data_IF_639238255303
#
_entry.id   IF_639238255303
#
_cell.length_a   1.000
_cell.length_b   1.000
_cell.length_c   1.000
_cell.angle_alpha   90.00
_cell.angle_beta   90.00
_cell.angle_gamma   90.00
#
_symmetry.space_group_name_H-M   'P 1'
#
loop_
_entity.id
_entity.type
_entity.pdbx_description
1 polymer ?
#
# COMPACT_ATOMS: atom_id res chain seq x y z
N UNK A 1 10.02 -4.61 25.03
CA UNK A 1 8.67 -4.34 24.14
C UNK A 1 8.26 -3.11 23.17
N UNK A 2 9.28 -1.70 24.35
CA UNK A 2 9.23 -0.40 23.66
C UNK A 2 10.01 -0.89 22.32
N UNK A 3 10.74 -0.82 21.75
CA UNK A 3 11.00 -1.33 20.52
C UNK A 3 10.40 -1.56 19.49
N UNK A 4 9.55 -2.66 19.59
CA UNK A 4 8.96 -2.88 18.61
C UNK A 4 7.09 -2.25 18.67
N UNK A 5 7.18 -1.23 19.35
CA UNK A 5 5.97 -0.25 19.47
C UNK A 5 6.43 1.06 18.99
N UNK A 6 7.56 1.53 18.87
CA UNK A 6 8.38 2.82 18.47
C UNK A 6 8.33 1.64 16.44
N UNK A 7 8.83 0.91 16.32
CA UNK A 7 8.50 -0.04 14.84
C UNK A 7 7.37 0.53 14.37
N UNK A 8 6.67 -0.03 14.90
CA UNK A 8 5.35 -0.22 14.70
C UNK A 8 4.26 1.01 14.34
N UNK A 9 4.60 1.60 15.33
CA UNK A 9 3.96 3.51 15.31
C UNK A 9 4.60 4.16 13.80
N UNK A 10 6.26 4.05 13.50
CA UNK A 10 6.66 4.21 12.38
C UNK A 10 6.48 3.59 11.11
N UNK A 11 6.40 2.36 11.76
CA UNK A 11 5.36 1.65 9.96
C UNK A 11 3.93 1.85 9.73
N UNK A 12 3.23 2.64 10.55
CA UNK A 12 2.28 3.16 10.33
C UNK A 12 2.33 4.59 10.13
N UNK A 13 3.28 5.75 9.75
CA UNK A 13 3.57 6.69 9.57
C UNK A 13 4.56 6.57 7.93
N UNK A 14 5.46 5.35 7.35
CA UNK A 14 6.06 5.19 6.66
C UNK A 14 4.92 4.32 5.43
N UNK A 15 3.51 3.58 5.40
CA UNK A 15 2.97 3.26 4.84
C UNK A 15 2.00 4.56 4.44
N UNK A 16 1.54 5.28 5.07
CA UNK A 16 0.74 6.88 5.28
C UNK A 16 1.90 7.50 3.83
N UNK A 17 2.93 7.87 4.00
CA UNK A 17 3.53 8.61 3.24
C UNK A 17 3.80 7.89 1.92
N UNK A 18 4.31 6.86 1.39
CA UNK A 18 4.23 5.58 0.26
C UNK A 18 2.16 6.22 -0.34
N UNK A 19 1.17 5.92 0.33
CA UNK A 19 0.30 6.52 0.25
C UNK A 19 0.12 7.62 -0.48
N UNK A 20 0.79 8.99 0.34
CA UNK A 20 0.62 10.11 -0.19
C UNK A 20 0.94 10.51 -1.71
N UNK A 21 2.61 9.41 -1.59
CA UNK A 21 2.80 9.70 -2.98
C UNK A 21 2.62 9.37 -3.99
N UNK A 22 1.92 7.81 -3.62
CA UNK A 22 1.55 7.32 -4.95
C UNK A 22 0.21 7.61 -5.13
N UNK A 23 -0.33 8.71 -4.57
CA UNK A 23 -1.78 9.62 -5.28
C UNK A 23 -2.50 10.60 -5.13
N UNK A 24 -1.21 11.17 -4.23
CA UNK A 24 -1.24 12.97 -4.76
C UNK A 24 -1.21 13.24 -6.12
N UNK A 25 -0.47 12.83 -7.07
CA UNK A 25 -0.31 13.17 -8.36
C UNK A 25 -1.59 13.53 -8.99
N UNK A 26 -2.51 12.19 -8.58
CA UNK A 26 -3.98 11.57 -9.07
C UNK A 26 -4.83 13.39 -8.54
N UNK A 27 -5.11 13.00 -7.59
CA UNK A 27 -5.65 13.96 -6.22
C UNK A 27 -5.11 15.72 -7.64
N UNK A 28 -4.00 16.00 -7.52
CA UNK A 28 -3.85 17.07 -8.44
C UNK A 28 -4.27 17.33 -9.92
N UNK A 29 -4.45 16.01 -10.55
CA UNK A 29 -4.54 16.15 -12.41
C UNK A 29 -6.40 16.21 -11.74
N UNK A 30 -7.14 15.83 -10.52
CA UNK A 30 -8.52 15.95 -10.66
C UNK A 30 -9.05 14.64 -10.88
N UNK A 31 -7.51 13.93 -11.04
CA UNK A 31 -8.30 12.05 -11.62
C UNK A 31 -8.73 11.43 -10.43
N UNK A 32 -9.98 10.48 -10.28
CA UNK A 32 -10.55 9.27 -9.30
C UNK A 32 -10.55 10.57 -7.71
N UNK A 33 -11.12 11.91 -8.01
CA UNK A 33 -11.55 12.74 -7.21
C UNK A 33 -12.79 12.20 -6.08
N UNK A 34 -13.16 11.77 -6.67
CA UNK A 34 -14.81 11.47 -5.76
C UNK A 34 -14.20 9.91 -4.75
N UNK A 35 -13.12 9.05 -5.61
CA UNK A 35 -12.44 8.17 -4.51
C UNK A 35 -11.64 7.84 -3.77
N UNK A 36 -10.93 9.29 -4.05
CA UNK A 36 -9.93 10.10 -2.98
C UNK A 36 -9.85 10.84 -1.97
N UNK A 37 -10.82 11.99 -2.09
CA UNK A 37 -10.86 13.05 -1.28
C UNK A 37 -11.09 12.62 0.13
N UNK A 38 -11.99 11.40 0.86
CA UNK A 38 -11.84 11.24 1.83
C UNK A 38 -10.72 10.63 2.40
N UNK A 39 -9.87 10.05 1.61
CA UNK A 39 -9.22 8.69 2.34
C UNK A 39 -7.76 9.83 2.40
N UNK A 40 -7.93 10.56 1.42
CA UNK A 40 -6.67 11.52 1.35
C UNK A 40 -6.31 13.18 2.34
N UNK A 41 -7.85 13.43 2.63
CA UNK A 41 -7.85 14.10 3.94
C UNK A 41 -7.87 13.45 5.06
N UNK A 42 -8.05 12.40 5.05
CA UNK A 42 -7.70 11.38 6.49
C UNK A 42 -6.01 10.86 6.87
N UNK A 43 -5.43 11.01 5.24
CA UNK A 43 -3.88 10.52 5.58
C UNK A 43 -3.19 11.70 5.65
N UNK A 44 -3.62 13.15 5.15
CA UNK A 44 -3.11 14.19 5.94
C UNK A 44 -2.55 14.41 7.42
N UNK A 45 -4.14 14.28 7.85
CA UNK A 45 -4.53 13.88 9.24
C UNK A 45 -3.76 13.26 10.00
N UNK A 46 -3.16 12.04 9.81
CA UNK A 46 -2.58 11.05 10.30
C UNK A 46 -1.85 11.33 11.51
N UNK A 47 -0.83 12.17 11.14
CA UNK A 47 0.53 12.83 12.23
C UNK A 47 -0.10 13.46 13.23
N UNK A 48 -1.40 13.79 13.26
CA UNK A 48 -1.66 14.54 14.30
C UNK A 48 -2.44 14.16 15.16
N UNK A 49 -2.66 12.78 14.33
CA UNK A 49 -3.44 11.62 15.52
C UNK A 49 -2.52 11.42 17.02
N UNK A 50 -2.96 10.91 17.64
CA UNK A 50 -2.46 10.64 18.83
C UNK A 50 -1.68 8.79 18.59
N UNK A 51 -0.63 8.53 18.54
CA UNK A 51 0.38 7.55 18.26
C UNK A 51 -0.66 6.09 18.88
N UNK A 52 -0.91 6.03 20.58
CA UNK A 52 -1.42 4.81 21.02
C UNK A 52 -2.74 4.73 20.42
N UNK A 53 -3.80 5.83 20.14
CA UNK A 53 -4.91 5.66 19.21
C UNK A 53 -4.67 5.46 18.18
N UNK A 54 -3.49 5.39 17.13
CA UNK A 54 -3.54 4.98 15.46
C UNK A 54 -3.04 3.20 15.99
N UNK A 55 -2.42 3.08 17.10
CA UNK A 55 -1.77 1.89 17.23
C UNK A 55 -3.04 0.71 17.68
N UNK A 56 -3.90 0.82 18.27
CA UNK A 56 -5.28 0.68 18.64
C UNK A 56 -6.09 0.62 17.49
N UNK A 57 -6.22 1.34 16.49
CA UNK A 57 -6.79 1.47 15.06
C UNK A 57 -6.43 0.14 14.57
N UNK A 58 -5.38 0.37 14.14
CA UNK A 58 -4.34 -0.63 13.17
C UNK A 58 -4.96 -2.38 13.57
N UNK A 59 -4.73 -1.98 15.17
CA UNK A 59 -4.59 -3.89 15.30
C UNK A 59 -6.45 -3.90 15.20
N UNK A 60 -7.02 -2.86 15.65
CA UNK A 60 -8.59 -3.20 15.13
C UNK A 60 -9.07 -3.75 13.85
N UNK A 61 -8.34 -2.78 12.97
CA UNK A 61 -7.84 -3.58 11.69
C UNK A 61 -7.89 -4.21 10.92
N UNK A 62 -6.43 -4.62 11.55
CA UNK A 62 -5.64 -5.88 11.20
C UNK A 62 -6.66 -7.43 11.36
N UNK A 63 -7.75 -7.05 12.41
CA UNK A 63 -8.26 -8.30 13.12
C UNK A 63 -9.64 -8.50 12.04
N UNK A 64 -10.21 -6.82 11.73
CA UNK A 64 -10.98 -6.80 10.41
C UNK A 64 -10.15 -7.61 9.00
N UNK A 65 -9.52 -6.97 8.79
CA UNK A 65 -8.47 -7.50 7.59
C UNK A 65 -8.14 -9.20 7.42
N UNK A 66 -7.63 -9.68 8.56
CA UNK A 66 -7.58 -11.16 8.63
C UNK A 66 -8.44 -11.89 7.89
N UNK A 67 -9.86 -11.85 8.23
CA UNK A 67 -10.92 -12.46 7.54
C UNK A 67 -11.12 -12.73 5.80
N UNK A 68 -9.74 -11.67 5.66
CA UNK A 68 -10.19 -11.39 3.88
C UNK A 68 -8.68 -12.07 2.92
N UNK A 69 -7.86 -12.63 3.86
CA UNK A 69 -6.44 -13.25 3.74
C UNK A 69 -6.42 -14.22 2.22
N UNK A 70 -7.46 -15.04 2.27
CA UNK A 70 -7.43 -16.31 1.27
C UNK A 70 -7.86 -15.33 -0.32
N UNK A 71 -8.58 -13.78 0.39
CA UNK A 71 -9.18 -12.91 -1.56
C UNK A 71 -7.94 -11.92 -1.60
N UNK A 72 -7.14 -11.53 -0.24
CA UNK A 72 -5.43 -11.02 -0.97
C UNK A 72 -4.57 -12.32 -1.32
N UNK A 73 -4.60 -13.41 -0.89
CA UNK A 73 -3.45 -14.66 -1.49
C UNK A 73 -3.85 -14.95 -2.64
N UNK A 74 -5.11 -14.91 -2.94
CA UNK A 74 -5.48 -14.97 -4.33
C UNK A 74 -5.23 -14.01 -5.70
N UNK A 75 -5.26 -12.48 -5.00
CA UNK A 75 -5.23 -11.12 -5.89
C UNK A 75 -3.34 -11.17 -6.16
N UNK A 76 -2.73 -11.44 -4.92
CA UNK A 76 -1.34 -11.43 -4.89
C UNK A 76 -0.51 -12.81 -5.84
N UNK A 77 -1.25 -13.93 -5.66
CA UNK A 77 -0.64 -14.82 -6.17
C UNK A 77 -1.25 -14.47 -7.71
N UNK A 78 -1.92 -14.04 -8.15
CA UNK A 78 -2.43 -13.60 -9.79
C UNK A 78 -1.17 -12.28 -10.18
N UNK A 79 -1.27 -11.30 -9.50
CA UNK A 79 0.06 -10.58 -9.71
C UNK A 79 0.99 -10.88 -9.83
N UNK A 80 1.95 -11.68 -9.26
CA UNK A 80 3.10 -12.36 -9.16
C UNK A 80 2.83 -13.36 -10.33
N UNK A 81 1.92 -14.21 -10.96
CA UNK A 81 2.05 -14.90 -11.93
C UNK A 81 2.03 -14.11 -13.01
N UNK A 82 1.34 -13.26 -13.32
CA UNK A 82 1.15 -11.71 -14.25
C UNK A 82 2.67 -11.21 -14.94
N UNK A 83 3.18 -10.81 -13.63
CA UNK A 83 3.85 -9.98 -13.89
C UNK A 83 5.53 -9.96 -13.51
N UNK A 84 5.55 -10.90 -12.83
CA UNK A 84 6.88 -11.40 -12.32
C UNK A 84 7.70 -12.29 -13.25
N UNK A 85 6.88 -13.51 -13.16
CA UNK A 85 6.59 -15.01 -14.17
C UNK A 85 6.99 -14.45 -15.45
N UNK A 86 7.53 -13.74 -16.15
CA UNK A 86 7.82 -13.84 -17.41
C UNK A 86 8.59 -14.40 -18.22
N UNK A 87 8.50 -15.07 -19.29
CA UNK A 87 9.22 -16.00 -20.20
C UNK A 87 10.71 -15.54 -20.11
N UNK A 88 11.05 -14.42 -21.08
CA UNK A 88 11.88 -13.59 -21.05
C UNK A 88 12.53 -12.52 -19.87
N UNK A 89 12.13 -12.92 -18.62
CA UNK A 89 12.52 -11.51 -17.70
C UNK A 89 13.75 -12.48 -17.07
N UNK A 90 14.30 -11.63 -16.83
CA UNK A 90 15.53 -11.96 -15.81
C UNK A 90 15.60 -11.16 -14.33
N UNK A 91 16.27 -11.76 -13.48
CA UNK A 91 16.34 -11.83 -12.02
C UNK A 91 15.89 -10.20 -11.24
N UNK A 92 16.59 -9.15 -12.26
CA UNK A 92 16.46 -7.87 -11.73
C UNK A 92 14.86 -7.44 -12.23
N UNK A 93 14.55 -7.78 -13.41
CA UNK A 93 12.65 -7.22 -13.46
C UNK A 93 12.32 -8.09 -12.45
N UNK A 94 12.16 -9.65 -12.02
CA UNK A 94 11.44 -10.73 -11.09
C UNK A 94 11.69 -9.66 -9.58
N UNK A 95 12.40 -8.98 -9.42
CA UNK A 95 12.48 -8.48 -8.19
C UNK A 95 12.08 -7.09 -8.23
N UNK A 96 12.05 -6.01 -9.47
CA UNK A 96 11.65 -4.86 -9.25
C UNK A 96 10.08 -5.03 -9.15
N UNK A 97 9.29 -5.76 -10.48
CA UNK A 97 8.10 -6.57 -10.04
C UNK A 97 7.18 -6.49 -8.80
N UNK A 98 8.62 -7.71 -8.16
CA UNK A 98 7.69 -8.27 -7.23
C UNK A 98 8.15 -6.96 -5.76
N UNK A 99 8.98 -5.99 -5.59
CA UNK A 99 8.91 -4.78 -4.68
C UNK A 99 7.28 -4.08 -5.62
N UNK A 100 7.52 -3.72 -6.76
CA UNK A 100 6.35 -2.73 -7.04
C UNK A 100 5.03 -3.40 -6.53
N UNK A 101 4.65 -4.58 -6.33
CA UNK A 101 3.34 -5.77 -5.84
C UNK A 101 3.52 -5.21 -4.47
N UNK A 102 4.15 -5.47 -3.53
CA UNK A 102 4.61 -4.99 -1.98
C UNK A 102 4.30 -3.54 -2.26
N UNK A 103 4.93 -2.04 -2.62
CA UNK A 103 4.41 -1.36 -2.69
C UNK A 103 3.02 -1.25 -2.94
N UNK A 104 2.20 -1.63 -4.27
CA UNK A 104 0.78 -1.51 -4.36
C UNK A 104 -0.47 -2.09 -3.51
N UNK A 105 0.07 -3.32 -3.08
CA UNK A 105 -0.37 -4.01 -1.52
C UNK A 105 -0.43 -3.31 -0.68
N UNK A 106 0.67 -2.08 0.02
CA UNK A 106 0.36 -1.08 1.02
C UNK A 106 -0.04 -0.16 1.15
N UNK A 107 -0.23 0.32 -0.57
CA UNK A 107 -1.44 1.30 -0.83
C UNK A 107 -2.90 1.26 -0.63
N UNK A 108 -3.16 -0.28 -0.79
CA UNK A 108 -4.72 -0.84 -1.11
C UNK A 108 -4.54 -1.31 0.47
N UNK A 109 -3.83 -1.98 1.49
CA UNK A 109 -4.07 -2.41 3.00
C UNK A 109 -3.92 -0.67 3.28
N UNK A 110 -3.34 0.69 3.27
CA UNK A 110 -3.51 1.98 4.00
C UNK A 110 -4.81 2.49 3.24
N UNK A 111 -5.54 2.39 2.00
CA UNK A 111 -6.49 2.97 1.75
C UNK A 111 -7.85 2.31 2.23
N UNK A 112 -7.95 0.93 2.85
CA UNK A 112 -8.55 0.08 3.23
C UNK A 112 -8.54 0.85 4.78
N UNK A 113 -7.49 1.03 5.48
CA UNK A 113 -7.57 1.04 7.01
C UNK A 113 -7.95 2.53 7.29
N UNK A 114 -7.55 3.47 6.48
CA UNK A 114 -8.29 5.04 6.33
C UNK A 114 -9.49 5.29 6.56
N UNK A 115 -10.20 4.24 5.04
CA UNK A 115 -11.67 4.29 4.78
C UNK A 115 -12.51 3.22 6.36
N UNK A 116 -11.54 2.12 6.93
CA UNK A 116 -11.68 1.74 8.19
C UNK A 116 -12.29 2.49 9.11
N UNK A 117 -11.22 3.49 8.87
CA UNK A 117 -11.30 4.44 10.48
C UNK A 117 -12.40 5.56 10.44
N UNK A 118 -13.14 5.58 9.02
CA UNK A 118 -14.56 6.61 8.92
C UNK A 118 -15.61 5.89 8.98
N UNK A 119 -14.83 4.49 8.50
CA UNK A 119 -16.92 3.79 8.42
C UNK A 119 -16.95 2.68 9.26
N UNK A 120 -15.78 2.33 9.89
CA UNK A 120 -15.93 1.19 10.69
C UNK A 120 -16.11 -0.27 10.01
N UNK A 121 -16.30 -0.50 8.92
CA UNK A 121 -16.92 -1.54 8.18
C UNK A 121 -15.34 -1.37 7.02
N UNK A 122 -15.67 -3.33 6.90
CA UNK A 122 -14.74 -3.77 5.51
C UNK A 122 -15.61 -4.56 5.01
N UNK A 123 -16.11 -4.52 3.60
CA UNK A 123 -17.10 -5.04 2.98
C UNK A 123 -16.04 -5.30 1.63
N UNK A 124 -16.57 -6.88 1.40
CA UNK A 124 -16.28 -7.32 -0.07
C UNK A 124 -16.10 -6.24 -1.60
N UNK A 125 -16.92 -5.58 -1.83
CA UNK A 125 -16.95 -4.76 -2.58
C UNK A 125 -16.36 -3.58 -2.56
N UNK A 126 -16.00 -3.12 -1.04
CA UNK A 126 -14.90 -1.89 -0.89
C UNK A 126 -13.62 -2.61 -1.55
N UNK A 127 -13.49 -3.56 -0.98
CA UNK A 127 -12.01 -4.65 -0.88
C UNK A 127 -11.76 -4.30 -2.47
N UNK A 128 -13.00 -5.04 -3.30
CA UNK A 128 -12.32 -4.98 -4.51
C UNK A 128 -12.76 -3.75 -5.55
N UNK A 129 -13.13 -2.78 -4.84
CA UNK A 129 -13.61 -1.57 -5.82
C UNK A 129 -12.05 -0.95 -5.27
N UNK A 130 -11.09 -0.88 -3.84
CA UNK A 130 -10.04 -0.29 -3.71
C UNK A 130 -9.28 -1.06 -4.28
N UNK A 131 -8.54 -2.26 -4.66
CA UNK A 131 -7.88 -3.16 -5.09
C UNK A 131 -7.64 -2.70 -7.09
N UNK A 132 -9.03 -2.78 -7.69
CA UNK A 132 -9.26 -2.37 -8.45
C UNK A 132 -8.61 -0.66 -9.12
N UNK A 133 -9.32 0.29 -8.11
CA UNK A 133 -8.36 1.61 -8.01
C UNK A 133 -7.03 2.11 -8.00
N UNK A 134 -6.41 1.42 -7.31
CA UNK A 134 -4.89 0.96 -7.22
C UNK A 134 -4.57 0.63 -8.54
N UNK A 135 -4.88 -0.45 -8.48
CA UNK A 135 -4.41 -1.44 -9.43
C UNK A 135 -4.55 -0.60 -10.60
N UNK A 136 -5.62 0.55 -11.02
CA UNK A 136 -5.06 1.45 -12.45
C UNK A 136 -4.36 2.52 -12.22
N UNK A 137 -4.33 2.87 -11.04
CA UNK A 137 -3.60 3.88 -10.27
C UNK A 137 -2.21 3.94 -10.95
N UNK A 138 -1.76 2.48 -10.68
CA UNK A 138 -0.18 2.17 -10.42
C UNK A 138 0.33 1.05 -11.61
N UNK A 139 -0.65 0.47 -12.33
CA UNK A 139 -0.23 0.24 -13.42
C UNK A 139 0.41 0.89 -14.47
N UNK A 140 1.36 1.15 -14.49
CA UNK A 140 2.49 1.88 -15.25
C UNK A 140 2.94 1.06 -16.26
N UNK A 141 3.34 1.85 -17.11
CA UNK A 141 4.34 1.25 -18.30
C UNK A 141 6.11 0.66 -17.37
N UNK A 142 6.27 -0.40 -17.93
CA UNK A 142 8.01 -1.08 -17.18
C UNK A 142 8.74 0.31 -16.84
N UNK A 143 9.08 1.26 -17.86
CA UNK A 143 9.97 2.19 -17.48
C UNK A 143 9.87 3.32 -16.53
N UNK A 144 8.55 3.54 -16.54
CA UNK A 144 8.18 4.36 -15.17
C UNK A 144 8.08 3.43 -13.97
N UNK A 145 7.73 2.40 -13.83
CA UNK A 145 7.87 1.44 -12.53
C UNK A 145 9.68 1.31 -12.50
N UNK A 146 10.56 1.44 -13.10
CA UNK A 146 11.97 1.21 -13.13
C UNK A 146 12.19 2.76 -12.55
N UNK A 147 12.02 3.91 -12.93
CA UNK A 147 12.53 5.30 -13.04
C UNK A 147 11.74 5.68 -11.51
N UNK A 148 10.32 5.52 -11.26
CA UNK A 148 10.14 5.73 -9.66
C UNK A 148 10.94 4.46 -8.57
N UNK A 149 10.96 3.38 -9.10
CA UNK A 149 11.76 2.91 -7.94
C UNK A 149 13.29 3.21 -8.07
N UNK A 150 13.85 3.87 -8.83
CA UNK A 150 15.33 4.27 -8.73
C UNK A 150 15.15 6.13 -7.95
N UNK A 151 14.04 6.55 -8.16
CA UNK A 151 13.97 8.08 -7.74
C UNK A 151 13.62 8.01 -6.26
N UNK A 152 12.53 7.57 -5.19
CA UNK A 152 12.28 6.66 -4.55
C UNK A 152 13.28 6.38 -3.52
N UNK A 153 13.90 5.46 -3.74
CA UNK A 153 14.86 4.48 -2.99
C UNK A 153 15.83 4.52 -3.85
N UNK A 154 17.27 5.41 -3.14
CA UNK A 154 18.56 5.46 -3.37
C UNK A 154 19.50 3.86 -4.14
N UNK A 155 19.31 3.06 -3.55
CA UNK A 155 20.13 1.93 -3.50
C UNK A 155 18.83 0.52 -3.15
N UNK A 156 17.74 0.20 -3.45
CA UNK A 156 16.38 0.03 -3.26
C UNK A 156 15.96 -1.59 -3.84
N UNK A 157 16.48 -1.72 -5.07
CA UNK A 157 16.32 -3.19 -5.21
C UNK A 157 16.84 -4.23 -4.20
N UNK A 158 17.36 -3.48 -3.31
CA UNK A 158 17.66 -4.53 -1.84
C UNK A 158 17.05 -4.32 -0.56
N UNK A 159 16.52 -3.11 -0.39
CA UNK A 159 15.90 -2.95 1.09
C UNK A 159 14.66 -3.94 1.14
N UNK A 160 14.51 -5.25 1.10
CA UNK A 160 13.73 -5.98 1.76
C UNK A 160 13.38 -5.78 3.17
N UNK A 161 14.03 -5.03 3.77
CA UNK A 161 14.14 -4.71 5.12
C UNK A 161 13.25 -3.68 5.25
N UNK A 162 13.12 -2.80 4.61
CA UNK A 162 12.22 -1.72 4.44
C UNK A 162 10.75 -2.02 4.21
N UNK A 163 10.75 -3.48 2.63
CA UNK A 163 9.42 -3.90 2.59
C UNK A 163 8.85 -4.52 3.69
N UNK A 164 9.61 -5.57 3.97
CA UNK A 164 9.00 -6.30 5.16
C UNK A 164 8.65 -5.43 6.53
N UNK A 165 9.38 -4.25 6.82
CA UNK A 165 8.13 -3.24 7.80
C UNK A 165 7.28 -2.58 7.24
N UNK A 166 7.51 -1.98 5.96
CA UNK A 166 5.64 -1.65 5.29
C UNK A 166 4.87 -2.81 5.23
N UNK A 167 5.10 -3.79 5.25
CA UNK A 167 4.20 -4.77 4.76
C UNK A 167 3.45 -5.32 6.20
N UNK A 168 4.09 -4.98 7.21
CA UNK A 168 3.42 -5.31 8.87
C UNK A 168 2.11 -4.34 9.69
#
# INVERSE_FOLDING_TARGET
DVYKRQDQESAIFEQNELFLDLTTNYEREGLYKSELKDVLNKARLIEEENSTFLLEQKRKFNDHFSKWQELFRSFLTAEIESDCLLPDGNLQDFIVHLEWIALEYTAIKQFLFLDWMQNGSLTYEKIRDTITLVCRMTGYEEDYIYEYMQDCFDDVVWEWGYLAFILT
#
